data_IF_251370927280
#
_entry.id   IF_251370927280
#
_cell.length_a   1.000
_cell.length_b   1.000
_cell.length_c   1.000
_cell.angle_alpha   90.00
_cell.angle_beta   90.00
_cell.angle_gamma   90.00
#
_symmetry.space_group_name_H-M   'P 1'
#
loop_
_entity.id
_entity.type
_entity.pdbx_description
1 polymer ?
#
# COMPACT_ATOMS: atom_id res chain seq x y z
N UNK A 1 -20.03 22.47 10.91
CA UNK A 1 -18.93 22.06 10.62
C UNK A 1 -17.82 22.31 9.36
N UNK A 2 -16.68 22.26 9.82
CA UNK A 2 -15.77 22.42 8.66
C UNK A 2 -16.05 20.88 7.76
N UNK A 3 -16.42 20.89 6.21
CA UNK A 3 -15.80 20.18 5.65
C UNK A 3 -14.60 19.99 5.39
N UNK A 4 -14.20 18.74 6.04
CA UNK A 4 -12.25 18.75 5.38
C UNK A 4 -12.58 18.09 4.25
N UNK A 5 -11.62 18.64 2.90
CA UNK A 5 -11.32 18.25 1.86
C UNK A 5 -11.07 16.63 1.85
N UNK A 6 -11.52 15.80 0.89
CA UNK A 6 -11.23 14.15 0.77
C UNK A 6 -10.06 13.85 0.63
N UNK A 7 -9.00 14.82 0.14
CA UNK A 7 -7.31 14.58 0.64
C UNK A 7 -7.33 14.35 2.35
N UNK A 8 -7.17 15.60 2.70
CA UNK A 8 -6.81 15.81 3.89
C UNK A 8 -7.56 14.56 5.15
N UNK A 9 -8.39 14.06 4.82
CA UNK A 9 -9.77 13.01 5.14
C UNK A 9 -8.97 11.79 4.77
N UNK A 10 -8.39 11.37 3.83
CA UNK A 10 -7.65 10.63 3.58
C UNK A 10 -6.46 10.06 4.11
N UNK A 11 -5.53 11.56 3.63
CA UNK A 11 -4.27 11.30 4.89
C UNK A 11 -4.56 11.24 6.29
N UNK A 12 -5.23 11.60 6.76
CA UNK A 12 -5.79 11.07 8.46
C UNK A 12 -5.81 9.66 8.47
N UNK A 13 -6.74 9.21 7.75
CA UNK A 13 -7.21 7.95 7.98
C UNK A 13 -5.72 6.88 7.79
N UNK A 14 -5.00 7.44 6.28
CA UNK A 14 -3.79 6.55 6.40
C UNK A 14 -2.68 6.55 7.54
N UNK A 15 -2.61 8.28 7.66
CA UNK A 15 -1.82 8.12 8.90
C UNK A 15 -1.42 7.68 10.31
N UNK A 16 -3.08 6.89 10.71
CA UNK A 16 -3.27 5.91 11.48
C UNK A 16 -2.63 5.00 11.61
N UNK A 17 -2.98 4.05 10.18
CA UNK A 17 -2.44 3.40 9.84
C UNK A 17 -0.75 2.72 9.96
N UNK A 18 -1.02 1.33 10.10
CA UNK A 18 0.83 0.96 9.88
C UNK A 18 0.92 1.14 8.66
N UNK A 19 2.81 1.80 8.62
CA UNK A 19 3.25 1.66 7.27
C UNK A 19 2.47 2.89 6.50
N UNK A 20 1.39 3.70 7.09
CA UNK A 20 0.79 4.33 6.07
C UNK A 20 -0.20 4.18 5.40
N UNK A 21 -0.31 2.71 4.60
CA UNK A 21 -1.09 1.83 3.95
C UNK A 21 -2.33 0.88 4.41
N UNK A 22 -3.26 1.54 3.71
CA UNK A 22 -4.64 0.74 3.25
C UNK A 22 -4.94 -0.04 2.01
N UNK A 23 -6.22 -0.89 2.68
CA UNK A 23 -6.58 -1.51 1.44
C UNK A 23 -7.50 -0.49 0.58
N UNK A 24 -7.95 -0.80 -0.51
CA UNK A 24 -8.97 0.09 -1.76
C UNK A 24 -10.03 0.13 -0.51
N UNK A 25 -10.72 -0.92 -0.92
CA UNK A 25 -11.67 -1.61 -0.37
C UNK A 25 -12.44 -0.95 1.15
N UNK A 26 -11.25 -0.79 2.28
CA UNK A 26 -10.98 -0.27 3.11
C UNK A 26 -11.47 0.91 3.07
N UNK A 27 -10.78 2.17 2.51
CA UNK A 27 -10.97 3.16 2.22
C UNK A 27 -12.29 3.60 1.74
N UNK A 28 -12.90 2.93 0.98
CA UNK A 28 -13.94 2.69 0.44
C UNK A 28 -15.29 2.64 0.99
N UNK A 29 -14.65 1.37 2.29
CA UNK A 29 -16.13 1.42 3.49
C UNK A 29 -15.68 2.12 4.36
N UNK A 30 -15.24 2.83 4.80
CA UNK A 30 -15.30 3.39 5.91
C UNK A 30 -16.43 4.88 6.07
N UNK A 31 -16.52 4.40 7.69
CA UNK A 31 -18.27 5.59 7.74
C UNK A 31 -17.90 6.86 7.51
N UNK A 32 -16.72 6.89 8.10
CA UNK A 32 -16.19 8.55 7.79
C UNK A 32 -15.87 9.15 6.81
N UNK A 33 -15.09 8.57 5.74
CA UNK A 33 -14.69 8.36 4.54
C UNK A 33 -15.83 8.58 3.50
N UNK A 34 -16.85 7.74 3.75
CA UNK A 34 -17.75 7.49 2.90
C UNK A 34 -18.65 9.07 3.27
N UNK A 35 -18.69 9.82 4.08
CA UNK A 35 -19.45 11.07 4.75
C UNK A 35 -19.00 12.67 3.70
N UNK A 36 -17.81 11.81 3.92
CA UNK A 36 -16.37 13.33 3.28
C UNK A 36 -16.90 12.83 1.60
N UNK A 37 -16.54 12.01 1.13
CA UNK A 37 -16.95 11.22 -0.32
C UNK A 37 -18.33 12.02 -0.54
N UNK A 38 -19.07 11.66 -0.05
CA UNK A 38 -20.39 12.05 -0.61
C UNK A 38 -21.24 13.79 -0.34
N UNK A 39 -19.90 13.93 0.79
CA UNK A 39 -20.03 15.91 0.99
C UNK A 39 -19.06 16.95 -0.11
N UNK A 40 -18.50 16.08 -0.64
CA UNK A 40 -17.28 16.87 -1.72
C UNK A 40 -17.99 17.43 -2.76
N UNK A 41 -17.97 19.04 -3.16
CA UNK A 41 -18.71 19.55 -4.16
C UNK A 41 -17.84 20.34 -5.33
N UNK A 42 -17.77 20.15 -6.58
CA UNK A 42 -19.55 20.60 -6.70
C UNK A 42 -19.86 19.02 -7.14
N UNK A 43 -19.25 17.84 -7.05
CA UNK A 43 -19.96 16.71 -7.56
C UNK A 43 -19.11 15.81 -6.22
N UNK A 44 -20.10 15.21 -5.59
CA UNK A 44 -20.01 13.53 -4.77
C UNK A 44 -18.89 13.00 -5.40
N UNK A 45 -17.67 12.68 -4.54
CA UNK A 45 -17.10 11.54 -4.95
C UNK A 45 -17.73 9.84 -4.26
N UNK A 46 -17.89 9.24 -5.44
CA UNK A 46 -18.73 7.94 -5.10
C UNK A 46 -17.42 6.87 -4.50
N UNK A 47 -16.26 7.08 -4.88
CA UNK A 47 -15.27 6.07 -4.23
C UNK A 47 -13.75 6.71 -4.53
N UNK A 48 -12.98 6.35 -3.74
CA UNK A 48 -11.10 6.73 -4.38
C UNK A 48 -10.81 5.59 -4.84
N UNK A 49 -10.47 6.20 -6.35
CA UNK A 49 -10.24 5.12 -7.11
C UNK A 49 -9.02 5.45 -8.42
N UNK A 50 -9.20 4.48 -9.03
CA UNK A 50 -7.30 5.11 -9.62
C UNK A 50 -7.16 6.43 -10.71
N UNK A 51 -8.66 6.75 -11.35
CA UNK A 51 -9.05 8.19 -11.30
C UNK A 51 -8.75 9.05 -10.48
N UNK A 52 -9.21 9.20 -9.36
CA UNK A 52 -8.98 10.14 -8.48
C UNK A 52 -7.74 10.06 -8.06
N UNK A 53 -6.98 8.73 -7.68
CA UNK A 53 -5.63 8.69 -7.29
C UNK A 53 -4.54 9.46 -8.67
N UNK A 54 -5.16 9.35 -9.60
CA UNK A 54 -4.07 9.91 -10.56
C UNK A 54 -4.51 11.27 -10.56
N UNK A 55 -5.66 12.40 -9.75
CA UNK A 55 -5.13 13.56 -9.60
C UNK A 55 -4.65 14.00 -8.06
N UNK A 56 -3.98 13.09 -7.57
CA UNK A 56 -3.34 13.23 -6.44
C UNK A 56 -1.92 12.67 -6.47
N UNK A 57 -1.35 12.14 -7.00
CA UNK A 57 -0.18 11.54 -7.41
C UNK A 57 0.94 11.53 -6.83
N UNK A 58 1.32 13.36 -6.53
CA UNK A 58 1.71 13.66 -5.61
C UNK A 58 1.87 13.71 -4.27
N UNK A 59 0.63 13.27 -3.18
CA UNK A 59 0.23 12.50 -1.91
C UNK A 59 0.23 10.89 -1.94
N UNK A 60 -0.40 10.43 -2.92
CA UNK A 60 -1.38 9.40 -3.49
C UNK A 60 -0.13 8.39 -3.95
N UNK A 61 -0.07 6.82 -3.50
CA UNK A 61 0.78 5.85 -4.36
C UNK A 61 -0.57 4.89 -4.48
N UNK A 62 -0.86 4.31 -5.48
CA UNK A 62 -1.49 3.16 -5.53
C UNK A 62 -0.79 1.90 -5.69
N UNK A 63 -0.29 0.81 -4.88
CA UNK A 63 0.28 -0.09 -4.77
C UNK A 63 -0.70 -1.27 -5.01
N UNK A 64 0.07 -2.28 -6.07
CA UNK A 64 -0.79 -3.23 -6.62
C UNK A 64 0.07 -4.83 -6.36
N UNK A 65 -0.29 -5.88 -5.89
CA UNK A 65 -0.27 -7.13 -5.39
C UNK A 65 0.09 -7.65 -6.34
N UNK A 66 0.65 -9.17 -6.22
CA UNK A 66 0.89 -10.24 -7.10
C UNK A 66 -0.56 -10.56 -7.37
N UNK A 67 -1.42 -10.82 -6.33
CA UNK A 67 -2.40 -11.32 -5.89
C UNK A 67 -3.59 -10.40 -7.29
N UNK A 68 -3.26 -9.45 -7.09
CA UNK A 68 -4.04 -8.23 -7.83
C UNK A 68 -4.95 -7.29 -6.76
N UNK A 69 -4.95 -7.23 -5.81
CA UNK A 69 -4.78 -6.49 -4.59
C UNK A 69 -4.72 -5.14 -4.62
N UNK A 70 -5.15 -4.19 -4.53
CA UNK A 70 -4.46 -2.71 -4.74
C UNK A 70 -4.79 -2.22 -3.02
N UNK A 71 -4.07 -1.44 -2.85
CA UNK A 71 -3.49 -0.31 -1.78
C UNK A 71 -3.14 0.69 -2.30
N UNK A 72 -3.56 1.76 -1.11
CA UNK A 72 -3.49 3.78 -0.92
C UNK A 72 -2.11 3.77 -0.07
N UNK A 73 -1.23 4.33 -0.22
CA UNK A 73 -0.17 4.43 0.54
C UNK A 73 0.00 6.29 0.37
N UNK A 74 0.58 6.38 1.70
CA UNK A 74 0.83 7.96 1.36
C UNK A 74 2.89 8.18 0.39
N UNK A 75 2.73 8.99 -0.12
CA UNK A 75 3.98 9.14 -0.88
C UNK A 75 5.31 9.32 0.20
N UNK A 76 4.84 10.49 0.95
CA UNK A 76 6.05 10.88 1.68
C UNK A 76 6.69 9.53 2.67
N UNK A 77 5.59 8.93 3.10
CA UNK A 77 6.06 7.88 4.06
C UNK A 77 6.29 6.50 3.66
N UNK A 78 6.29 6.74 2.28
CA UNK A 78 7.05 5.34 1.14
C UNK A 78 8.56 5.82 0.91
N UNK A 79 9.01 6.95 0.99
CA UNK A 79 10.27 7.68 1.64
C UNK A 79 11.04 7.09 2.41
N UNK A 80 10.41 7.53 3.41
CA UNK A 80 10.96 7.17 4.79
C UNK A 80 11.15 5.83 5.45
N UNK A 81 10.51 4.84 4.84
CA UNK A 81 10.06 3.18 4.54
C UNK A 81 11.29 2.93 3.64
N UNK A 82 11.80 3.76 2.73
CA UNK A 82 12.96 3.11 1.71
C UNK A 82 14.04 3.40 2.27
N UNK A 83 14.45 4.60 3.56
CA UNK A 83 15.18 4.96 3.94
C UNK A 83 15.97 3.72 5.10
N UNK A 84 14.31 3.14 5.78
CA UNK A 84 13.96 2.66 7.35
C UNK A 84 14.60 1.22 7.13
N UNK A 85 14.12 1.01 5.68
CA UNK A 85 14.18 -0.72 5.32
C UNK A 85 15.85 -1.27 4.58
N UNK A 86 17.15 -0.98 5.51
CA UNK A 86 18.01 -2.38 5.16
C UNK A 86 17.95 -2.33 6.68
N UNK A 87 17.13 -3.33 7.18
CA UNK A 87 17.32 -4.14 8.02
C UNK A 87 17.79 -4.78 8.39
N UNK A 88 19.00 -5.49 8.24
CA UNK A 88 19.73 -6.41 8.46
C UNK A 88 19.32 -7.81 8.17
N UNK A 89 19.62 -8.68 7.45
CA UNK A 89 19.24 -9.38 7.27
C UNK A 89 20.78 -10.23 7.03
N UNK A 90 21.83 -10.62 8.95
CA UNK A 90 22.77 -10.54 8.79
C UNK A 90 22.54 -11.94 9.26
N UNK A 91 23.88 -12.71 8.52
CA UNK A 91 23.24 -14.69 8.69
C UNK A 91 23.82 -14.77 10.59
N UNK A 92 22.56 -15.43 11.29
CA UNK A 92 22.74 -15.72 12.76
C UNK A 92 23.24 -17.18 12.35
N UNK A 93 24.63 -17.59 12.18
CA UNK A 93 25.30 -19.00 12.36
C UNK A 93 25.32 -18.90 14.39
N UNK A 94 25.10 -19.82 15.13
CA UNK A 94 25.48 -21.16 14.79
C UNK A 94 24.70 -21.83 16.18
N UNK A 95 24.02 -23.29 16.30
CA UNK A 95 23.73 -24.06 17.57
C UNK A 95 22.60 -24.25 18.01
N UNK A 96 21.84 -25.07 17.50
CA UNK A 96 22.49 -26.74 17.47
C UNK A 96 21.06 -27.85 16.88
N UNK A 97 21.65 -28.71 15.92
CA UNK A 97 21.20 -29.48 15.39
C UNK A 97 19.35 -29.73 14.81
N UNK A 98 19.15 -30.20 13.69
CA UNK A 98 18.87 -31.40 13.40
C UNK A 98 18.34 -30.90 12.17
N UNK A 99 18.49 -31.59 10.74
CA UNK A 99 18.09 -32.34 9.15
C UNK A 99 18.23 -31.30 8.52
N UNK A 100 18.84 -31.07 7.19
CA UNK A 100 18.06 -30.57 6.21
C UNK A 100 17.32 -31.35 5.34
N UNK A 101 16.43 -30.81 4.76
CA UNK A 101 15.18 -31.52 3.71
C UNK A 101 15.44 -30.65 2.68
N UNK A 102 15.99 -30.51 1.30
CA UNK A 102 15.76 -29.66 -0.01
C UNK A 102 14.47 -30.41 -0.47
N UNK A 103 13.97 -29.45 -1.52
CA UNK A 103 13.72 -30.15 -2.92
C UNK A 103 14.62 -29.29 -3.70
N UNK A 104 14.41 -30.30 -4.40
CA UNK A 104 15.18 -29.66 -5.45
C UNK A 104 13.83 -29.91 -6.49
N UNK A 105 13.98 -28.84 -7.48
CA UNK A 105 13.31 -28.99 -8.90
C UNK A 105 13.79 -28.01 -10.38
N UNK A 106 14.84 -29.08 -10.75
CA UNK A 106 14.87 -29.00 -12.38
C UNK A 106 14.96 -27.70 -13.19
N UNK A 107 15.85 -27.62 -13.64
CA UNK A 107 15.79 -26.90 -15.15
C UNK A 107 15.17 -27.38 -16.29
N UNK A 108 14.33 -26.13 -17.05
CA UNK A 108 14.62 -26.12 -18.23
C UNK A 108 14.94 -25.06 -19.13
N UNK A 109 15.74 -25.55 -20.36
CA UNK A 109 16.22 -24.74 -21.39
C UNK A 109 15.52 -23.77 -22.12
N UNK A 110 16.05 -22.40 -22.80
CA UNK A 110 15.48 -22.23 -24.24
C UNK A 110 16.77 -20.91 -24.39
N UNK A 111 17.56 -21.24 -24.90
CA UNK A 111 18.46 -20.12 -25.95
C UNK A 111 17.77 -19.88 -27.00
N UNK A 112 17.45 -18.94 -27.87
CA UNK A 112 17.89 -18.43 -29.27
C UNK A 112 18.06 -17.02 -28.88
N UNK A 113 19.14 -16.67 -29.48
CA UNK A 113 19.42 -17.03 -31.22
C UNK A 113 19.34 -15.52 -31.76
#
# INVERSE_FOLDING_TARGET
>A
HKLLPLKDALMEFLSKREGCVAHINEVNNDRFLRQVMAAQQPRPVAAVNKVWLKQHEDVFVLLRTADGESYIAISKALQKSKTGKQAAVRPAAAGADAQPREPAYNQVIQRLG
#
